data_IF_807156736105
#
_entry.id   IF_807156736105
#
_cell.length_a   1.000
_cell.length_b   1.000
_cell.length_c   1.000
_cell.angle_alpha   90.00
_cell.angle_beta   90.00
_cell.angle_gamma   90.00
#
_symmetry.space_group_name_H-M   'P 1'
#
loop_
_entity.id
_entity.type
_entity.pdbx_description
1 polymer ?
#
# COMPACT_ATOMS: atom_id res chain seq x y z
N UNK A 1 -7.42 -8.08 -23.50
CA UNK A 1 -7.84 -8.59 -22.08
C UNK A 1 -6.95 -8.83 -21.23
N UNK A 2 -5.57 -9.45 -21.53
CA UNK A 2 -5.00 -9.86 -20.18
C UNK A 2 -4.08 -9.02 -19.42
N UNK A 3 -3.95 -7.56 -20.10
CA UNK A 3 -3.51 -6.35 -19.23
C UNK A 3 -3.88 -5.83 -18.52
N UNK A 4 -4.96 -5.61 -18.36
CA UNK A 4 -5.87 -4.71 -17.31
C UNK A 4 -6.07 -5.60 -16.09
N UNK A 5 -5.92 -7.08 -16.33
CA UNK A 5 -5.83 -8.20 -15.54
C UNK A 5 -4.75 -8.46 -14.79
N UNK A 6 -3.45 -8.08 -15.08
CA UNK A 6 -2.18 -8.13 -14.53
C UNK A 6 -2.02 -6.98 -13.69
N UNK A 7 -2.30 -5.82 -14.45
CA UNK A 7 -2.40 -4.36 -13.30
C UNK A 7 -3.41 -4.37 -12.03
N UNK A 8 -4.53 -4.44 -12.29
CA UNK A 8 -5.22 -4.83 -11.31
C UNK A 8 -4.56 -6.06 -9.97
N UNK A 9 -4.13 -7.00 -10.58
CA UNK A 9 -3.76 -8.35 -9.75
C UNK A 9 -2.19 -7.54 -8.82
N UNK A 10 -1.37 -6.64 -10.08
CA UNK A 10 0.00 -6.17 -9.44
C UNK A 10 -1.04 -5.17 -8.08
N UNK A 11 -1.46 -4.35 -8.15
CA UNK A 11 -1.96 -3.35 -6.87
C UNK A 11 -2.79 -4.17 -6.34
N UNK A 12 -3.40 -5.35 -6.14
CA UNK A 12 -4.01 -6.32 -5.59
C UNK A 12 -2.58 -6.34 -4.49
N UNK A 13 -1.62 -7.20 -5.01
CA UNK A 13 -0.49 -7.08 -4.42
C UNK A 13 0.02 -6.72 -3.66
N UNK A 14 -0.06 -5.02 -4.14
CA UNK A 14 0.51 -3.86 -3.64
C UNK A 14 0.03 -4.04 -1.77
N UNK A 15 -1.26 -3.93 -1.83
CA UNK A 15 -2.03 -3.88 -0.80
C UNK A 15 -1.75 -4.92 0.24
N UNK A 16 -1.66 -6.15 -0.26
CA UNK A 16 -1.59 -6.90 0.48
C UNK A 16 0.19 -7.04 1.18
N UNK A 17 0.77 -7.01 0.84
CA UNK A 17 2.20 -6.76 1.23
C UNK A 17 1.94 -5.07 2.01
N UNK A 18 1.69 -4.52 1.90
CA UNK A 18 1.61 -3.07 2.80
C UNK A 18 0.70 -3.72 4.22
N UNK A 19 -0.25 -4.37 3.78
CA UNK A 19 -1.12 -4.92 4.68
C UNK A 19 -0.36 -5.96 5.70
N UNK A 20 0.61 -6.91 5.26
CA UNK A 20 1.69 -7.58 5.60
C UNK A 20 2.01 -7.37 6.56
N UNK A 21 3.19 -6.25 6.18
CA UNK A 21 4.19 -5.24 6.81
C UNK A 21 3.38 -4.56 8.10
N UNK A 22 2.27 -3.96 8.06
CA UNK A 22 0.94 -3.55 8.76
C UNK A 22 0.83 -4.43 10.30
N UNK A 23 0.57 -5.75 9.49
CA UNK A 23 -0.20 -6.62 10.98
C UNK A 23 1.36 -6.91 11.38
N UNK A 24 2.61 -7.15 11.11
CA UNK A 24 3.82 -8.17 11.59
C UNK A 24 4.42 -6.39 12.20
N UNK A 25 4.14 -5.29 12.05
CA UNK A 25 4.59 -4.63 12.93
C UNK A 25 3.55 -4.77 14.49
N UNK A 26 2.07 -4.76 14.35
CA UNK A 26 1.28 -4.90 15.65
C UNK A 26 1.65 -6.06 16.62
N UNK A 27 1.82 -7.09 15.32
CA UNK A 27 1.97 -8.37 15.78
C UNK A 27 3.87 -8.55 16.64
N UNK A 28 4.59 -7.89 16.39
CA UNK A 28 5.79 -7.99 16.64
C UNK A 28 6.37 -8.56 17.99
N UNK A 29 5.46 -8.18 19.34
CA UNK A 29 5.39 -8.34 20.42
C UNK A 29 4.43 -9.26 21.17
N UNK A 30 3.71 -10.23 20.27
CA UNK A 30 3.19 -11.73 20.21
C UNK A 30 3.95 -12.84 20.55
N UNK A 31 3.48 -13.79 20.96
CA UNK A 31 4.04 -14.88 21.46
C UNK A 31 5.39 -15.65 19.85
N UNK A 32 6.27 -16.64 20.24
CA UNK A 32 7.08 -16.47 19.37
C UNK A 32 6.70 -17.22 18.37
N UNK A 33 5.34 -18.39 18.27
CA UNK A 33 4.33 -19.20 17.06
C UNK A 33 3.76 -18.17 16.37
N UNK A 34 3.86 -17.28 16.78
CA UNK A 34 3.06 -16.05 15.52
C UNK A 34 3.88 -15.40 14.77
N UNK A 35 5.02 -15.17 15.16
CA UNK A 35 6.29 -14.77 14.46
C UNK A 35 6.71 -15.31 13.51
N UNK A 36 6.99 -16.91 13.86
CA UNK A 36 7.45 -17.69 12.88
C UNK A 36 5.99 -18.32 11.74
N UNK A 37 5.13 -17.94 12.19
CA UNK A 37 3.83 -18.11 11.10
C UNK A 37 3.44 -16.76 10.07
N UNK A 38 3.97 -15.95 10.78
CA UNK A 38 4.05 -14.39 9.87
C UNK A 38 5.14 -14.89 8.90
N UNK A 39 6.61 -15.05 9.37
CA UNK A 39 7.54 -15.49 8.65
C UNK A 39 7.25 -16.64 7.45
N UNK A 40 6.62 -17.82 7.97
CA UNK A 40 6.02 -18.50 6.38
C UNK A 40 5.60 -17.47 5.83
N UNK A 41 4.30 -16.90 6.09
CA UNK A 41 3.33 -16.16 5.20
C UNK A 41 4.12 -15.31 4.05
N UNK A 42 5.21 -14.52 4.68
CA UNK A 42 6.32 -13.77 3.96
C UNK A 42 6.83 -14.69 2.55
N UNK A 43 7.36 -15.27 2.78
CA UNK A 43 8.13 -16.21 2.23
C UNK A 43 6.80 -16.81 0.95
N UNK A 44 5.84 -17.25 1.37
CA UNK A 44 4.80 -17.85 0.44
C UNK A 44 4.58 -16.61 -0.63
N UNK A 45 4.68 -15.67 0.37
CA UNK A 45 3.76 -13.96 -0.82
C UNK A 45 4.75 -14.10 -1.82
N UNK A 46 6.34 -13.87 -0.99
CA UNK A 46 7.37 -13.87 -1.84
C UNK A 46 7.51 -14.48 -3.16
N UNK A 47 7.11 -16.27 -3.31
CA UNK A 47 6.82 -17.12 -3.96
C UNK A 47 5.69 -17.16 -4.81
N UNK A 48 4.78 -16.49 -4.67
CA UNK A 48 3.80 -15.73 -5.22
C UNK A 48 3.84 -14.71 -5.91
N UNK A 49 4.82 -13.72 -5.96
CA UNK A 49 5.19 -12.49 -6.63
C UNK A 49 6.21 -13.06 -7.41
N UNK A 50 7.35 -14.18 -7.23
CA UNK A 50 8.46 -14.60 -8.13
C UNK A 50 7.40 -15.22 -9.33
N UNK A 51 6.84 -16.61 -8.86
CA UNK A 51 5.82 -17.11 -10.03
C UNK A 51 4.83 -16.22 -10.75
N UNK A 52 4.49 -15.14 -10.28
CA UNK A 52 3.51 -13.99 -11.22
C UNK A 52 4.31 -12.94 -11.94
N UNK A 53 5.35 -12.93 -11.44
CA UNK A 53 6.32 -11.62 -12.24
C UNK A 53 6.08 -11.62 -13.33
N UNK A 54 6.27 -12.41 -14.43
CA UNK A 54 6.07 -12.81 -15.98
C UNK A 54 5.10 -12.27 -16.26
N UNK A 55 3.76 -12.18 -15.77
CA UNK A 55 2.33 -11.72 -15.52
C UNK A 55 2.01 -10.66 -15.11
N UNK A 56 2.85 -10.02 -14.35
CA UNK A 56 2.74 -8.39 -13.62
C UNK A 56 3.54 -7.60 -14.32
N UNK A 57 4.56 -7.98 -15.43
CA UNK A 57 5.40 -6.86 -16.51
C UNK A 57 4.96 -7.02 -17.31
N UNK A 58 3.65 -8.13 -17.84
CA UNK A 58 3.28 -7.53 -19.10
C UNK A 58 2.60 -6.33 -19.68
N UNK A 59 3.07 -6.43 -21.20
CA UNK A 59 2.37 -4.82 -21.95
C UNK A 59 1.84 -4.34 -21.35
N UNK A 60 2.04 -2.87 -21.04
CA UNK A 60 1.01 -2.15 -20.13
C UNK A 60 0.44 -1.37 -21.73
N UNK A 61 -0.79 -1.41 -21.73
CA UNK A 61 -1.33 -0.50 -22.49
C UNK A 61 -1.18 1.05 -22.09
N UNK A 62 -0.84 1.63 -23.16
CA UNK A 62 -0.58 3.29 -22.95
C UNK A 62 -1.63 4.04 -21.97
N UNK A 63 -3.09 3.73 -22.16
CA UNK A 63 -4.56 4.12 -21.36
C UNK A 63 -4.21 3.41 -20.41
N UNK A 64 -3.53 2.43 -19.68
CA UNK A 64 -3.17 1.84 -18.07
C UNK A 64 -2.30 2.82 -17.74
N UNK A 65 -1.51 3.09 -18.51
CA UNK A 65 -0.33 4.38 -17.86
C UNK A 65 -0.82 5.11 -17.24
N UNK A 66 -1.60 6.22 -18.50
CA UNK A 66 -2.25 7.17 -18.19
C UNK A 66 -3.33 7.18 -17.02
N UNK A 67 -4.15 6.33 -16.69
CA UNK A 67 -5.25 6.45 -15.76
C UNK A 67 -4.17 6.12 -14.74
N UNK A 68 -2.58 5.19 -14.04
CA UNK A 68 -2.50 5.39 -12.95
C UNK A 68 -1.67 6.04 -12.58
N UNK A 69 -1.08 6.60 -14.01
CA UNK A 69 -0.23 8.12 -13.98
C UNK A 69 -1.40 9.35 -12.88
N UNK A 70 -2.62 9.75 -13.70
CA UNK A 70 -3.47 10.23 -12.86
C UNK A 70 -3.67 10.48 -11.41
N UNK A 71 -4.10 8.78 -11.22
CA UNK A 71 -4.46 7.62 -9.59
C UNK A 71 -3.09 8.70 -8.75
N UNK A 72 -1.63 8.06 -9.11
CA UNK A 72 -0.73 8.40 -8.40
C UNK A 72 -0.21 9.84 -8.19
N UNK A 73 -0.25 10.54 -9.12
CA UNK A 73 -0.81 12.12 -8.79
C UNK A 73 -1.40 12.19 -7.53
N UNK A 74 -2.88 12.18 -7.47
CA UNK A 74 -3.97 12.17 -6.46
C UNK A 74 -2.88 11.73 -5.17
N UNK A 75 -2.71 10.61 -5.25
CA UNK A 75 -2.35 9.54 -3.74
C UNK A 75 -1.25 9.93 -3.46
N UNK A 76 0.11 10.88 -4.19
CA UNK A 76 0.98 11.64 -4.03
C UNK A 76 0.19 12.95 -3.15
N UNK A 77 -0.47 13.55 -3.44
CA UNK A 77 -0.69 15.14 -2.87
C UNK A 77 -1.39 14.46 -2.15
N UNK A 78 -2.53 13.48 -1.41
CA UNK A 78 -3.12 12.86 0.03
C UNK A 78 -1.77 12.70 0.70
N UNK A 79 -1.10 12.13 0.23
CA UNK A 79 0.77 11.34 0.96
C UNK A 79 1.29 12.87 1.62
N UNK A 80 1.63 13.65 0.95
CA UNK A 80 2.40 15.14 1.58
C UNK A 80 1.46 14.96 2.41
N UNK A 81 -0.07 15.66 1.77
CA UNK A 81 -1.29 16.19 2.92
C UNK A 81 -0.99 15.64 4.57
N UNK A 82 -1.21 14.26 3.91
CA UNK A 82 -1.10 13.18 5.23
C UNK A 82 0.28 13.37 5.89
N UNK A 83 1.54 13.59 5.86
CA UNK A 83 2.77 13.98 5.78
C UNK A 83 3.01 15.23 6.87
N UNK A 84 2.53 16.20 6.31
CA UNK A 84 2.31 17.46 6.82
C UNK A 84 1.17 17.50 7.99
N UNK A 85 0.03 16.94 8.01
CA UNK A 85 -0.51 17.32 9.23
C UNK A 85 0.01 16.11 10.27
N UNK A 86 0.39 15.34 9.93
CA UNK A 86 1.50 13.90 11.46
C UNK A 86 2.33 14.82 11.68
N UNK A 87 3.56 15.51 10.66
CA UNK A 87 4.19 16.33 11.15
C UNK A 87 3.96 17.74 12.27
N UNK A 88 2.81 18.53 11.70
CA UNK A 88 2.25 19.56 13.10
C UNK A 88 2.14 18.33 14.46
N UNK A 89 1.14 17.37 14.40
CA UNK A 89 0.76 16.80 15.42
C UNK A 89 2.30 16.29 15.95
N UNK A 90 3.52 16.12 15.89
CA UNK A 90 4.94 15.76 16.18
C UNK A 90 5.39 17.07 16.68
N UNK A 91 4.80 18.23 16.21
CA UNK A 91 5.77 19.56 16.98
C UNK A 91 5.25 20.11 18.14
N UNK A 92 3.49 19.90 17.71
CA UNK A 92 2.93 20.68 18.76
C UNK A 92 2.41 20.30 19.98
N UNK A 93 2.96 21.51 20.95
CA UNK A 93 3.23 21.10 22.44
C UNK A 93 2.38 20.50 23.35
N UNK A 94 1.30 20.08 22.31
CA UNK A 94 0.08 19.31 23.24
C UNK A 94 0.11 18.13 23.40
N UNK A 95 1.20 17.62 23.18
CA UNK A 95 1.29 16.11 23.42
C UNK A 95 2.04 15.93 24.92
N UNK A 96 1.59 16.04 26.19
CA UNK A 96 2.09 15.26 27.35
C UNK A 96 2.87 13.65 27.10
N UNK A 97 2.04 13.09 26.20
CA UNK A 97 2.64 11.98 25.54
C UNK A 97 4.10 12.03 24.78
N UNK A 98 5.08 11.21 25.51
CA UNK A 98 6.14 10.68 24.71
C UNK A 98 5.71 10.03 23.60
N UNK A 99 5.61 10.12 22.45
CA UNK A 99 5.22 9.63 21.31
C UNK A 99 6.86 8.70 20.86
N UNK A 100 6.55 7.32 21.00
CA UNK A 100 7.77 6.31 20.69
C UNK A 100 8.43 6.25 19.41
N UNK A 101 9.50 6.32 19.22
CA UNK A 101 10.03 6.10 17.45
C UNK A 101 8.93 4.81 16.69
N UNK A 102 8.75 4.01 17.57
CA UNK A 102 7.33 2.51 16.92
C UNK A 102 6.34 3.38 17.08
N UNK A 103 5.63 3.88 17.63
CA UNK A 103 4.02 4.71 17.28
C UNK A 103 4.47 5.52 16.10
N UNK A 104 5.26 6.07 16.10
CA UNK A 104 5.36 7.00 14.71
C UNK A 104 5.63 6.28 13.42
N UNK A 105 6.46 4.69 13.42
CA UNK A 105 6.65 4.31 12.36
C UNK A 105 4.96 3.67 12.11
N UNK A 106 4.43 3.19 13.17
CA UNK A 106 3.23 2.78 13.36
C UNK A 106 2.13 3.27 12.19
N UNK A 107 1.83 4.47 12.46
CA UNK A 107 1.15 5.61 12.08
C UNK A 107 1.77 6.00 10.61
N UNK A 108 3.05 6.24 10.53
CA UNK A 108 3.32 5.85 8.78
C UNK A 108 2.88 5.32 8.03
N UNK A 109 2.76 3.93 8.41
CA UNK A 109 2.81 2.19 7.80
C UNK A 109 1.68 2.56 7.70
N UNK A 110 0.71 2.73 8.24
CA UNK A 110 -1.18 3.18 8.56
C UNK A 110 -1.25 4.04 6.92
N UNK A 111 -0.70 4.84 7.70
CA UNK A 111 -0.84 6.20 6.36
C UNK A 111 -0.66 5.52 4.49
N UNK A 112 0.25 4.83 4.94
CA UNK A 112 0.38 4.37 3.69
C UNK A 112 -0.32 3.17 3.39
N UNK A 113 -0.91 2.12 3.65
CA UNK A 113 -2.37 1.22 4.22
C UNK A 113 -3.20 1.86 3.32
N UNK A 114 -3.57 3.63 4.19
CA UNK A 114 -4.80 3.35 3.50
C UNK A 114 -4.13 4.77 1.86
N UNK A 115 -3.09 5.07 1.61
CA UNK A 115 -2.97 5.49 0.31
C UNK A 115 -3.11 4.11 -0.53
N UNK A 116 -2.36 3.16 -0.36
CA UNK A 116 -2.51 1.55 -1.18
C UNK A 116 -3.78 1.43 -1.25
N UNK A 117 -4.64 1.53 -0.65
CA UNK A 117 -6.52 0.92 -0.43
C UNK A 117 -6.71 2.04 -1.52
N UNK A 118 -6.50 2.98 -1.20
CA UNK A 118 -7.26 4.61 -2.16
C UNK A 118 -6.80 4.27 -3.66
N UNK A 119 -5.26 4.01 -3.79
CA UNK A 119 -4.87 3.81 -5.23
C UNK A 119 -5.21 2.67 -5.78
N UNK A 120 -5.88 1.48 -5.03
CA UNK A 120 -6.56 0.31 -5.59
C UNK A 120 -8.02 0.69 -5.91
N UNK A 121 -8.81 1.41 -4.86
CA UNK A 121 -10.31 1.73 -5.26
C UNK A 121 -10.75 2.81 -6.35
N UNK A 122 -9.72 3.96 -6.44
CA UNK A 122 -9.30 4.64 -7.74
C UNK A 122 -9.54 4.01 -9.12
N UNK A 123 -8.22 3.20 -8.99
CA UNK A 123 -8.81 2.20 -9.96
C UNK A 123 -9.16 1.38 -10.66
N UNK A 124 -9.98 0.82 -9.52
CA UNK A 124 -11.04 0.18 -10.02
C UNK A 124 -12.52 1.37 -10.22
N UNK A 125 -12.53 2.13 -9.80
CA UNK A 125 -13.26 3.47 -10.44
C UNK A 125 -12.93 3.80 -11.52
N UNK A 126 -11.89 4.32 -12.03
CA UNK A 126 -11.95 4.87 -13.11
C UNK A 126 -11.79 3.64 -14.82
N UNK A 127 -11.61 2.23 -14.14
CA UNK A 127 -11.46 1.20 -15.03
C UNK A 127 -13.34 0.91 -14.78
N UNK A 128 -13.77 0.86 -14.08
CA UNK A 128 -15.45 0.79 -14.66
C UNK A 128 -16.50 2.00 -14.79
N UNK A 129 -15.88 3.22 -15.03
CA UNK A 129 -15.98 4.02 -15.58
C UNK A 129 -16.08 4.80 -16.93
N UNK A 130 -15.21 3.79 -17.30
CA UNK A 130 -14.37 3.62 -19.10
C UNK A 130 -14.17 5.28 -19.08
N UNK A 131 -13.99 6.43 -18.09
CA UNK A 131 -13.64 7.59 -18.65
C UNK A 131 -12.19 7.47 -18.80
N UNK A 132 -12.32 6.99 -20.25
CA UNK A 132 -11.54 7.89 -21.45
C UNK A 132 -12.12 8.92 -21.52
N UNK A 133 -11.27 9.81 -20.84
CA UNK A 133 -11.56 11.61 -21.16
C UNK A 133 -10.19 11.91 -19.93
#
# INVERSE_FOLDING_TARGET
>A
MNVKMNTKLRLIMEVITVLYLFLSILLKNSDTNISILLTFIWIAIWCIIFLYSKRLYGITDELVISILSKINRLVVYFLIFAIGIFSVFLVTPYNSFIISKVTIGIYLIFILLIATVIRLLLFIYYDRKGIYK
#
